data_IF_269579496555
#
_entry.id   IF_269579496555
#
_cell.length_a   1.000
_cell.length_b   1.000
_cell.length_c   1.000
_cell.angle_alpha   90.00
_cell.angle_beta   90.00
_cell.angle_gamma   90.00
#
_symmetry.space_group_name_H-M   'P 1'
#
loop_
_entity.id
_entity.type
_entity.pdbx_description
1 polymer ?
#
# COMPACT_ATOMS: atom_id res chain seq x y z
N UNK A 1 14.81 -62.44 22.17
CA UNK A 1 15.00 -60.95 20.97
C UNK A 1 14.70 -59.54 21.42
N UNK A 2 14.98 -59.35 22.17
CA UNK A 2 14.62 -58.05 22.66
C UNK A 2 14.84 -57.17 21.78
N UNK A 3 14.10 -56.57 21.23
CA UNK A 3 14.13 -54.91 20.41
C UNK A 3 14.07 -53.64 21.20
N UNK A 4 15.50 -53.53 21.80
CA UNK A 4 16.19 -51.63 21.93
C UNK A 4 15.24 -51.07 21.51
N UNK A 5 14.30 -50.30 22.39
CA UNK A 5 13.45 -48.57 21.79
C UNK A 5 14.80 -48.12 21.64
N UNK A 6 15.14 -47.04 20.61
CA UNK A 6 16.24 -46.23 20.86
C UNK A 6 15.06 -44.93 21.55
N UNK A 7 15.53 -43.71 22.56
CA UNK A 7 15.03 -43.01 23.37
C UNK A 7 15.37 -42.06 22.16
N UNK A 8 14.60 -41.52 21.27
CA UNK A 8 14.11 -40.04 20.87
C UNK A 8 14.51 -39.22 21.57
N UNK A 9 15.79 -38.76 21.73
CA UNK A 9 16.10 -37.48 22.39
C UNK A 9 15.34 -36.20 21.56
N UNK A 10 14.47 -35.44 22.28
CA UNK A 10 14.34 -34.14 21.76
C UNK A 10 15.68 -32.83 21.33
N UNK A 11 15.45 -33.09 20.33
CA UNK A 11 16.62 -31.82 19.89
C UNK A 11 16.88 -30.62 20.78
N UNK A 12 17.91 -30.67 21.79
CA UNK A 12 18.18 -29.41 22.14
C UNK A 12 17.91 -27.94 21.15
N UNK A 13 16.73 -26.86 22.47
CA UNK A 13 16.69 -25.51 21.71
C UNK A 13 18.35 -24.87 20.78
N UNK A 14 18.00 -24.22 19.74
CA UNK A 14 18.63 -23.95 19.15
C UNK A 14 19.04 -22.95 19.69
N UNK A 15 20.20 -22.27 20.29
CA UNK A 15 21.33 -21.32 20.16
C UNK A 15 20.37 -19.53 19.77
N UNK A 16 20.24 -18.67 21.13
CA UNK A 16 20.09 -17.61 20.06
C UNK A 16 20.86 -16.92 19.51
N UNK A 17 20.55 -15.66 18.59
CA UNK A 17 21.44 -14.98 17.71
C UNK A 17 21.49 -14.03 18.31
N UNK A 18 23.09 -13.78 18.56
CA UNK A 18 23.70 -12.78 19.02
C UNK A 18 23.91 -11.40 18.24
N UNK A 19 23.77 -10.25 18.84
CA UNK A 19 23.63 -8.99 18.30
C UNK A 19 24.59 -8.65 16.94
N UNK A 20 25.79 -9.22 16.72
CA UNK A 20 26.50 -8.95 15.52
C UNK A 20 26.51 -10.13 14.78
N UNK A 21 25.95 -11.58 15.31
CA UNK A 21 25.05 -12.05 13.80
C UNK A 21 23.86 -11.46 13.10
N UNK A 22 23.11 -11.09 13.99
CA UNK A 22 21.97 -10.27 13.45
C UNK A 22 22.30 -8.95 12.65
N UNK A 23 23.71 -8.36 13.01
CA UNK A 23 23.80 -7.15 12.40
C UNK A 23 24.81 -8.21 10.38
N UNK A 24 25.31 -8.96 10.84
CA UNK A 24 25.97 -9.55 9.84
C UNK A 24 25.05 -9.94 8.52
N UNK A 25 23.39 -10.61 9.32
CA UNK A 25 22.26 -10.85 8.57
C UNK A 25 21.72 -10.06 7.54
N UNK A 26 21.39 -8.99 8.49
CA UNK A 26 21.29 -7.32 7.87
C UNK A 26 21.72 -6.77 7.04
N UNK A 27 23.30 -6.70 7.22
CA UNK A 27 24.32 -6.64 6.25
C UNK A 27 24.95 -7.64 4.63
N UNK A 28 24.28 -8.61 4.99
CA UNK A 28 24.07 -10.14 3.87
C UNK A 28 23.07 -10.00 3.00
N UNK A 29 22.06 -9.72 3.87
CA UNK A 29 20.37 -9.32 3.41
C UNK A 29 20.43 -7.93 2.20
N UNK A 30 20.64 -6.92 2.93
CA UNK A 30 21.26 -5.96 2.34
C UNK A 30 21.79 -5.48 0.88
N UNK A 31 23.14 -6.52 0.97
CA UNK A 31 23.65 -6.80 -0.56
C UNK A 31 23.09 -7.74 -1.77
N UNK A 32 21.86 -8.45 -1.15
CA UNK A 32 21.34 -9.62 -1.82
C UNK A 32 19.48 -8.58 -2.18
N UNK A 33 19.54 -7.56 -1.34
CA UNK A 33 18.16 -7.08 -1.87
C UNK A 33 17.36 -6.91 -3.02
N UNK A 34 18.08 -6.65 -3.84
CA UNK A 34 17.32 -7.19 -5.51
C UNK A 34 16.58 -8.24 -5.74
N UNK A 35 17.19 -9.21 -5.28
CA UNK A 35 16.57 -10.50 -5.19
C UNK A 35 15.47 -10.72 -4.43
N UNK A 36 16.16 -10.87 -2.83
CA UNK A 36 15.11 -11.73 -1.37
C UNK A 36 14.37 -10.42 -1.56
N UNK A 37 13.98 -9.18 -1.55
CA UNK A 37 13.25 -8.31 -1.15
C UNK A 37 12.19 -8.14 -2.62
N UNK A 38 12.50 -8.91 -3.67
CA UNK A 38 11.65 -8.51 -4.97
C UNK A 38 10.33 -8.56 -4.75
N UNK A 39 9.29 -7.85 -5.31
CA UNK A 39 8.01 -7.68 -5.39
C UNK A 39 7.28 -8.94 -6.14
N UNK A 40 8.07 -9.64 -7.08
CA UNK A 40 7.30 -10.53 -8.33
C UNK A 40 7.18 -11.90 -7.56
N UNK A 41 6.60 -12.30 -7.86
CA UNK A 41 5.67 -13.80 -7.26
C UNK A 41 5.48 -14.96 -8.79
N UNK A 42 6.18 -15.88 -8.71
CA UNK A 42 6.52 -17.09 -9.55
C UNK A 42 7.29 -17.88 -9.41
N UNK A 43 7.43 -19.68 -10.30
CA UNK A 43 7.78 -20.23 -9.89
C UNK A 43 9.48 -19.87 -10.09
N UNK A 44 9.74 -18.74 -11.25
CA UNK A 44 11.13 -18.63 -11.19
C UNK A 44 11.64 -17.54 -10.30
N UNK A 45 11.34 -17.06 -9.78
CA UNK A 45 11.46 -16.19 -8.68
C UNK A 45 11.40 -16.55 -7.55
N UNK A 46 10.70 -17.91 -6.68
CA UNK A 46 10.77 -18.54 -6.07
C UNK A 46 12.30 -19.35 -5.89
N UNK A 47 12.28 -19.85 -6.80
CA UNK A 47 13.95 -20.63 -7.36
C UNK A 47 14.57 -19.53 -7.12
N UNK A 48 14.66 -18.50 -7.44
CA UNK A 48 15.94 -17.50 -7.84
C UNK A 48 16.17 -17.21 -6.26
N UNK A 49 14.75 -16.62 -5.55
CA UNK A 49 14.81 -16.45 -4.11
C UNK A 49 15.39 -17.34 -2.95
N UNK A 50 15.16 -19.06 -3.05
CA UNK A 50 15.60 -19.69 -2.58
C UNK A 50 17.14 -19.91 -2.28
N UNK A 51 17.91 -19.92 -4.21
CA UNK A 51 19.48 -19.95 -4.14
C UNK A 51 19.73 -18.93 -3.96
N UNK A 52 19.15 -17.75 -3.05
CA UNK A 52 20.16 -16.83 -2.79
C UNK A 52 20.19 -16.56 -1.21
N UNK A 53 19.08 -17.42 -1.19
CA UNK A 53 18.91 -17.72 0.73
C UNK A 53 20.00 -18.60 1.03
N UNK A 54 20.17 -19.42 -0.03
CA UNK A 54 21.19 -20.79 0.45
C UNK A 54 22.07 -20.11 -0.07
N UNK A 55 22.84 -19.37 -0.68
CA UNK A 55 24.49 -18.29 -0.79
C UNK A 55 24.58 -17.79 -0.02
N UNK A 56 23.21 -16.97 1.10
CA UNK A 56 24.13 -16.25 1.76
C UNK A 56 23.98 -16.86 3.13
N UNK A 57 23.77 -17.90 3.46
CA UNK A 57 23.49 -19.09 3.94
C UNK A 57 25.45 -19.09 4.46
N UNK A 58 25.56 -19.61 3.15
CA UNK A 58 27.40 -20.32 2.96
C UNK A 58 27.98 -19.16 3.44
N UNK A 59 28.14 -17.50 3.06
CA UNK A 59 28.41 -16.69 2.82
C UNK A 59 28.27 -16.06 4.92
N UNK A 60 27.23 -16.15 5.68
CA UNK A 60 26.62 -15.77 6.85
C UNK A 60 27.76 -17.15 7.53
N UNK A 61 27.23 -18.19 7.64
CA UNK A 61 28.01 -19.75 7.89
C UNK A 61 29.55 -19.64 7.82
N UNK A 62 29.76 -19.09 6.58
CA UNK A 62 31.46 -19.31 6.41
C UNK A 62 32.47 -17.75 7.73
N UNK A 63 31.34 -16.99 7.64
CA UNK A 63 32.01 -15.64 8.67
C UNK A 63 31.94 -15.69 9.77
N UNK A 64 30.96 -16.59 10.71
CA UNK A 64 30.27 -16.49 11.54
C UNK A 64 31.25 -18.39 12.35
N UNK A 65 31.78 -17.43 13.34
CA UNK A 65 32.64 -18.58 13.94
C UNK A 65 31.70 -19.64 15.19
N UNK A 66 30.40 -19.45 15.04
CA UNK A 66 29.79 -20.35 15.62
C UNK A 66 28.71 -21.60 15.57
N UNK A 67 27.97 -21.96 15.74
CA UNK A 67 26.96 -22.91 15.16
C UNK A 67 26.36 -22.33 13.93
N UNK A 68 26.45 -23.70 12.71
CA UNK A 68 26.07 -23.42 11.48
C UNK A 68 24.32 -23.52 11.46
N UNK A 69 23.51 -21.88 10.65
CA UNK A 69 22.40 -21.89 11.01
C UNK A 69 21.92 -22.41 9.64
N UNK A 70 20.73 -23.31 9.83
CA UNK A 70 20.18 -23.38 8.56
C UNK A 70 19.27 -22.30 8.00
N UNK A 71 19.07 -22.32 6.32
CA UNK A 71 18.80 -21.37 5.56
C UNK A 71 16.94 -20.77 6.41
N UNK A 72 16.64 -21.26 6.46
CA UNK A 72 15.17 -21.40 6.73
C UNK A 72 15.30 -20.54 8.66
N UNK A 73 16.10 -20.95 9.66
CA UNK A 73 16.61 -20.17 10.85
C UNK A 73 16.85 -18.67 10.32
N UNK A 74 17.76 -18.40 9.21
CA UNK A 74 18.10 -17.17 8.40
C UNK A 74 16.47 -16.21 8.10
N UNK A 75 16.03 -16.69 7.24
CA UNK A 75 14.81 -16.03 6.56
C UNK A 75 13.83 -15.75 7.83
N UNK A 76 13.37 -16.88 8.77
CA UNK A 76 12.61 -16.38 10.11
C UNK A 76 12.99 -15.33 10.90
N UNK A 77 14.36 -15.45 10.99
CA UNK A 77 15.40 -14.58 11.91
C UNK A 77 15.62 -12.47 11.15
N UNK A 78 15.33 -12.94 10.05
CA UNK A 78 14.79 -11.95 8.91
C UNK A 78 13.87 -11.37 8.87
N UNK A 79 12.59 -12.07 8.83
CA UNK A 79 11.47 -11.86 9.28
C UNK A 79 10.87 -11.61 10.30
N UNK A 80 11.67 -11.73 11.05
CA UNK A 80 11.25 -10.89 12.66
C UNK A 80 11.86 -9.92 13.34
N UNK A 81 13.49 -9.60 12.72
CA UNK A 81 13.87 -8.23 12.59
C UNK A 81 13.06 -7.25 11.59
N UNK A 82 12.76 -7.40 10.84
CA UNK A 82 11.55 -6.74 10.27
C UNK A 82 10.64 -6.02 10.98
N UNK A 83 10.02 -6.74 11.47
CA UNK A 83 8.83 -6.98 12.24
C UNK A 83 9.13 -6.25 13.42
N UNK A 84 10.09 -6.16 13.96
CA UNK A 84 10.30 -6.09 15.79
C UNK A 84 11.36 -3.98 15.38
N UNK A 85 11.40 -4.37 13.73
CA UNK A 85 12.02 -2.71 13.48
C UNK A 85 10.80 -1.70 12.94
N UNK A 86 9.89 -2.46 12.35
CA UNK A 86 8.90 -2.25 11.80
C UNK A 86 7.88 -1.55 13.46
N UNK A 87 7.89 -2.42 14.02
CA UNK A 87 7.44 -2.05 15.25
C UNK A 87 7.83 -0.93 15.79
N UNK A 88 9.11 -0.91 16.10
CA UNK A 88 10.06 0.14 17.28
C UNK A 88 9.63 1.86 16.14
N UNK A 89 9.72 1.37 14.83
CA UNK A 89 9.72 2.74 14.04
C UNK A 89 8.20 3.12 13.98
N UNK A 90 7.20 2.68 14.05
CA UNK A 90 5.85 3.01 14.15
C UNK A 90 5.50 3.57 15.97
N UNK A 91 6.18 3.35 17.15
CA UNK A 91 5.51 3.67 18.24
C UNK A 91 6.99 5.13 18.15
N UNK A 92 7.71 4.79 17.39
CA UNK A 92 8.46 6.26 17.69
C UNK A 92 7.50 7.68 16.51
N UNK A 93 7.16 6.96 15.43
CA UNK A 93 6.39 7.88 14.70
C UNK A 93 5.22 8.59 15.41
N UNK A 94 4.61 7.10 16.17
CA UNK A 94 3.06 7.61 17.10
C UNK A 94 3.52 8.45 18.45
N UNK A 95 4.77 8.25 18.84
CA UNK A 95 5.05 8.85 20.06
C UNK A 95 5.11 10.67 19.50
N UNK A 96 5.75 11.11 18.57
CA UNK A 96 5.79 12.08 18.07
C UNK A 96 4.61 13.04 17.73
N UNK A 97 3.42 12.36 17.37
CA UNK A 97 2.29 13.29 17.11
C UNK A 97 0.92 12.89 18.38
N UNK A 98 1.47 12.25 19.54
CA UNK A 98 0.82 12.48 20.90
C UNK A 98 0.23 14.05 21.11
N UNK A 99 -0.61 14.00 20.77
CA UNK A 99 -0.98 16.11 21.51
C UNK A 99 -2.11 16.15 23.02
N UNK A 100 -1.84 15.75 24.03
CA UNK A 100 -2.83 15.63 25.22
C UNK A 100 -1.84 16.16 25.68
N UNK A 101 -1.04 17.18 25.28
CA UNK A 101 -1.02 18.79 26.44
C UNK A 101 0.22 18.76 26.96
N UNK A 102 0.89 17.25 27.53
CA UNK A 102 1.61 17.06 28.43
C UNK A 102 3.08 17.36 27.59
N UNK A 103 4.18 17.22 28.07
CA UNK A 103 5.43 17.32 27.84
C UNK A 103 5.80 16.21 26.42
N UNK A 104 6.23 16.38 25.77
CA UNK A 104 6.83 15.59 24.41
C UNK A 104 7.88 14.35 24.96
N UNK A 105 7.38 13.31 25.40
CA UNK A 105 8.50 12.61 25.69
C UNK A 105 9.65 12.52 24.57
N UNK A 106 10.88 13.17 24.56
CA UNK A 106 11.83 12.81 24.05
C UNK A 106 12.82 11.67 24.17
N UNK A 107 12.35 10.46 24.29
CA UNK A 107 12.75 9.51 24.27
C UNK A 107 12.98 9.03 22.76
N UNK A 108 14.25 9.64 22.88
CA UNK A 108 14.69 9.18 21.21
C UNK A 108 14.91 7.62 21.02
N UNK A 109 14.11 6.54 20.93
CA UNK A 109 14.27 5.42 20.48
C UNK A 109 15.58 5.70 19.29
N UNK A 110 17.31 5.31 19.63
CA UNK A 110 18.49 5.28 19.27
C UNK A 110 17.95 4.50 18.14
N UNK A 111 18.21 4.69 17.13
CA UNK A 111 17.54 3.80 15.70
C UNK A 111 19.33 2.70 15.96
N UNK A 112 18.72 1.53 16.14
CA UNK A 112 19.88 0.44 16.60
C UNK A 112 20.10 0.86 14.93
N UNK A 113 22.15 -0.07 14.36
CA UNK A 113 22.28 -0.03 12.82
C UNK A 113 21.16 -0.97 12.20
N UNK A 114 21.05 -1.90 12.93
CA UNK A 114 19.89 -3.19 12.23
C UNK A 114 18.68 -1.95 11.71
N UNK A 115 18.15 -1.38 12.38
CA UNK A 115 16.78 -0.80 12.15
C UNK A 115 17.42 0.09 11.25
N UNK A 116 18.26 1.22 11.12
CA UNK A 116 19.04 1.70 9.55
C UNK A 116 19.32 0.77 8.99
N UNK A 117 19.81 -0.36 8.67
CA UNK A 117 19.63 -1.23 7.31
C UNK A 117 18.33 -1.85 6.73
N UNK A 118 17.28 -2.00 7.70
CA UNK A 118 16.02 -2.45 7.51
C UNK A 118 14.95 -1.12 6.86
N UNK A 119 15.29 -0.36 7.83
CA UNK A 119 14.70 1.11 7.19
C UNK A 119 15.70 1.68 5.56
N UNK A 120 16.11 1.47 5.50
CA UNK A 120 16.93 1.28 4.17
C UNK A 120 16.67 0.06 2.67
N UNK A 121 16.34 -1.37 3.28
CA UNK A 121 16.06 -2.25 2.50
C UNK A 121 14.29 -1.63 1.83
N UNK A 122 13.50 -1.14 3.04
CA UNK A 122 12.31 -1.40 3.49
C UNK A 122 11.84 -0.39 3.53
N UNK A 123 12.25 1.00 3.52
CA UNK A 123 11.90 2.66 4.42
C UNK A 123 10.42 3.04 3.27
N UNK A 124 10.68 2.96 1.95
CA UNK A 124 9.42 3.35 1.27
C UNK A 124 8.10 2.33 1.69
N UNK A 125 8.33 1.66 1.73
CA UNK A 125 7.12 0.67 2.60
C UNK A 125 6.64 0.80 4.21
N UNK A 126 7.56 1.54 4.82
CA UNK A 126 7.62 2.17 6.18
C UNK A 126 6.69 3.23 6.28
N UNK A 127 7.20 4.35 5.29
CA UNK A 127 6.61 5.20 4.90
C UNK A 127 4.91 5.00 4.67
N UNK A 128 4.24 5.71 5.34
CA UNK A 128 3.09 5.80 5.16
C UNK A 128 2.55 7.15 3.94
N UNK A 129 2.08 6.64 3.19
CA UNK A 129 1.51 7.77 2.14
C UNK A 129 1.17 8.86 3.11
N UNK A 130 0.88 9.95 3.19
CA UNK A 130 0.74 11.13 4.27
C UNK A 130 -0.30 11.77 2.75
N UNK A 131 -1.84 11.06 3.80
CA UNK A 131 -2.98 11.23 3.35
C UNK A 131 -3.25 12.80 3.34
N UNK A 132 -3.27 13.65 2.93
CA UNK A 132 -3.01 15.30 2.87
C UNK A 132 -5.11 15.66 3.21
N UNK A 133 -5.48 14.31 3.54
CA UNK A 133 -7.13 14.66 3.52
C UNK A 133 -7.45 13.71 4.50
N UNK A 134 -6.84 14.08 6.02
CA UNK A 134 -8.00 14.23 7.05
C UNK A 134 -9.55 15.45 6.58
N UNK A 135 -10.58 14.84 6.74
CA UNK A 135 -11.70 15.80 5.95
C UNK A 135 -11.84 17.13 6.98
N UNK A 136 -11.30 18.30 6.50
CA UNK A 136 -11.64 19.28 7.36
C UNK A 136 -10.66 20.64 6.89
N UNK A 137 -9.74 20.58 6.02
CA UNK A 137 -8.38 21.02 5.68
C UNK A 137 -8.88 22.28 4.87
N UNK A 138 -9.28 23.40 5.46
CA UNK A 138 -9.29 24.78 5.10
C UNK A 138 -7.57 24.70 4.81
N UNK A 139 -7.50 25.62 3.56
CA UNK A 139 -6.73 25.60 2.97
C UNK A 139 -5.72 26.76 4.15
N UNK A 140 -5.45 27.17 4.59
CA UNK A 140 -4.05 27.84 5.30
C UNK A 140 -3.10 28.03 4.44
N UNK A 141 -2.96 28.81 3.11
CA UNK A 141 -2.34 29.00 1.98
C UNK A 141 -1.04 29.59 3.12
N UNK A 142 0.24 29.48 3.54
CA UNK A 142 1.04 29.92 4.25
C UNK A 142 1.47 31.50 4.13
N UNK A 143 0.37 32.41 4.80
CA UNK A 143 0.65 34.07 4.76
C UNK A 143 2.30 34.09 5.27
N UNK A 144 3.62 33.26 4.92
CA UNK A 144 4.35 33.67 5.31
C UNK A 144 5.62 33.77 4.04
N UNK A 145 4.93 33.66 2.79
CA UNK A 145 5.79 34.59 1.72
C UNK A 145 5.43 35.74 1.23
N UNK A 146 5.43 36.69 1.96
CA UNK A 146 5.45 38.22 1.50
C UNK A 146 6.54 39.01 2.27
N UNK A 147 7.68 38.63 1.25
CA UNK A 147 7.66 40.34 1.45
C UNK A 147 9.20 40.80 2.61
N UNK A 148 10.11 40.07 3.47
CA UNK A 148 11.10 41.46 3.57
C UNK A 148 11.69 41.74 2.49
N UNK A 149 10.85 43.11 1.52
CA UNK A 149 11.75 43.46 0.69
C UNK A 149 11.53 44.64 0.97
N UNK A 150 12.56 45.78 1.67
CA UNK A 150 12.29 47.16 1.44
C UNK A 150 10.63 48.58 1.79
N UNK A 151 10.75 48.76 3.02
CA UNK A 151 9.75 49.64 3.26
C UNK A 151 9.47 51.22 2.73
N UNK A 152 9.60 51.30 1.48
CA UNK A 152 9.62 52.62 0.82
C UNK A 152 8.60 52.26 -0.67
N UNK A 153 7.81 52.90 -0.86
CA UNK A 153 6.50 52.96 -1.54
C UNK A 153 5.29 52.22 -1.64
N UNK A 154 4.28 52.75 -1.75
CA UNK A 154 3.19 52.25 -2.17
C UNK A 154 2.25 52.90 -1.30
N UNK A 155 1.74 54.05 -2.72
CA UNK A 155 0.36 54.69 -2.95
C UNK A 155 -0.53 54.01 -2.78
N UNK A 156 -1.74 54.51 -2.04
CA UNK A 156 -3.18 53.39 -2.21
C UNK A 156 -4.15 53.98 -3.35
N UNK A 157 -4.44 52.65 -3.54
CA UNK A 157 -5.80 52.72 -4.66
C UNK A 157 -6.74 51.40 -3.85
N UNK A 158 -8.07 52.19 -3.78
CA UNK A 158 -8.93 51.66 -3.20
C UNK A 158 -9.30 50.30 -3.53
N UNK A 159 -10.34 49.59 -3.24
CA UNK A 159 -11.29 48.39 -3.75
C UNK A 159 -12.37 48.72 -2.86
N UNK A 160 -13.62 49.46 -4.20
CA UNK A 160 -14.28 49.87 -3.01
C UNK A 160 -15.80 47.90 -3.07
N UNK A 161 -15.98 48.08 -2.05
CA UNK A 161 -17.12 46.88 -1.56
C UNK A 161 -18.48 47.44 -2.11
N UNK A 162 -19.18 47.05 -2.51
CA UNK A 162 -20.77 46.87 -2.64
C UNK A 162 -21.69 45.81 -1.97
N UNK A 163 -21.96 45.53 -0.67
CA UNK A 163 -22.43 45.08 0.21
C UNK A 163 -24.02 45.05 -0.28
N UNK A 164 -25.08 43.82 -0.50
CA UNK A 164 -26.15 43.95 -0.31
C UNK A 164 -26.45 42.83 0.35
N UNK A 165 -27.20 43.37 1.67
CA UNK A 165 -27.53 42.34 2.88
C UNK A 165 -29.13 41.68 2.27
N UNK A 166 -29.48 40.50 2.80
CA UNK A 166 -30.63 40.07 3.28
C UNK A 166 -30.66 38.45 3.59
N UNK A 167 -30.92 38.66 5.17
CA UNK A 167 -32.36 37.75 5.95
C UNK A 167 -32.16 36.07 5.65
N UNK A 168 -31.54 35.28 6.04
CA UNK A 168 -32.27 34.13 6.39
C UNK A 168 -33.85 34.29 7.11
N UNK A 169 -35.17 33.95 6.48
CA UNK A 169 -35.62 33.46 7.46
C UNK A 169 -36.79 31.92 6.52
N UNK A 170 -36.57 31.17 7.40
CA UNK A 170 -38.15 30.13 7.35
C UNK A 170 -38.51 29.09 6.47
N UNK A 171 -38.24 28.33 6.48
CA UNK A 171 -38.66 27.06 5.66
C UNK A 171 -40.30 27.23 5.55
N UNK A 172 -41.59 26.86 4.66
CA UNK A 172 -41.60 25.14 4.52
C UNK A 172 -42.02 24.47 3.35
N UNK A 173 -42.32 23.30 3.37
CA UNK A 173 -42.46 22.39 2.37
C UNK A 173 -43.91 22.39 1.00
N UNK A 174 -43.44 21.58 -0.12
CA UNK A 174 -44.62 21.21 -0.60
C UNK A 174 -43.88 20.99 -2.13
N UNK A 175 -43.87 19.45 -2.17
CA UNK A 175 -44.89 18.61 -2.81
C UNK A 175 -45.08 19.67 -4.50
N UNK A 176 -45.14 18.78 -5.39
CA UNK A 176 -45.27 16.94 -5.71
C UNK A 176 -44.19 16.84 -7.15
N UNK A 177 -44.45 15.40 -7.27
CA UNK A 177 -44.15 14.90 -9.12
C UNK A 177 -43.18 14.63 -9.87
N UNK A 178 -42.50 13.49 -10.05
CA UNK A 178 -41.96 12.68 -10.57
C UNK A 178 -42.48 12.60 -11.94
N UNK A 179 -41.48 12.37 -12.52
CA UNK A 179 -41.40 11.53 -13.73
C UNK A 179 -39.87 11.01 -14.06
N UNK A 180 -39.60 9.81 -13.71
CA UNK A 180 -38.57 8.98 -14.23
C UNK A 180 -37.05 9.32 -14.24
N UNK A 181 -36.86 9.22 -12.69
CA UNK A 181 -35.51 8.35 -11.97
C UNK A 181 -35.46 6.74 -11.64
N UNK A 182 -34.76 5.98 -12.91
CA UNK A 182 -34.73 4.86 -12.18
C UNK A 182 -34.05 4.90 -11.47
N UNK A 183 -34.85 4.79 -9.78
CA UNK A 183 -34.46 3.82 -8.56
C UNK A 183 -34.46 2.25 -9.01
N UNK A 184 -32.74 2.22 -8.87
CA UNK A 184 -32.71 0.47 -8.72
C UNK A 184 -32.74 0.60 -6.86
N UNK A 185 -33.83 -0.46 -6.84
CA UNK A 185 -34.13 -1.05 -5.74
C UNK A 185 -33.07 -1.07 -4.96
N UNK A 186 -32.94 -0.81 -3.93
CA UNK A 186 -31.41 -0.87 -3.67
C UNK A 186 -33.15 -1.80 -1.84
N UNK A 187 -32.78 -3.22 -2.44
CA UNK A 187 -33.16 -4.16 -1.10
C UNK A 187 -32.87 -3.83 0.16
N UNK A 188 -33.48 -3.43 0.87
CA UNK A 188 -33.78 -3.13 2.57
C UNK A 188 -33.05 -4.25 2.61
N UNK A 189 -32.05 -4.51 3.09
CA UNK A 189 -31.52 -6.08 3.84
C UNK A 189 -32.62 -5.97 5.79
N UNK A 190 -33.77 -6.54 5.79
CA UNK A 190 -34.39 -7.07 6.67
C UNK A 190 -32.98 -7.89 7.48
N UNK A 191 -32.76 -6.83 8.67
CA UNK A 191 -31.43 -7.66 9.46
C UNK A 191 -32.63 -8.59 10.22
N UNK A 192 -32.62 -9.77 10.13
CA UNK A 192 -33.16 -10.68 10.57
C UNK A 192 -32.05 -11.25 11.85
N UNK A 193 -31.78 -10.90 12.85
CA UNK A 193 -30.73 -11.29 13.93
C UNK A 193 -31.26 -12.47 14.15
N UNK A 194 -31.41 -13.73 13.03
CA UNK A 194 -30.67 -15.22 13.63
C UNK A 194 -29.72 -15.39 14.72
N UNK A 195 -29.72 -15.42 16.07
CA UNK A 195 -28.70 -15.60 16.21
C UNK A 195 -28.25 -17.00 16.20
N UNK A 196 -26.72 -17.19 14.91
CA UNK A 196 -26.46 -18.41 14.22
C UNK A 196 -26.19 -19.33 15.64
N UNK A 197 -26.45 -20.23 15.82
CA UNK A 197 -26.84 -21.60 16.89
C UNK A 197 -25.02 -22.24 16.34
N UNK A 198 -24.01 -21.77 17.05
CA UNK A 198 -22.65 -22.99 17.01
C UNK A 198 -22.62 -23.57 17.48
N UNK A 199 -23.83 -24.46 18.15
CA UNK A 199 -23.19 -25.61 19.46
C UNK A 199 -23.58 -26.88 18.10
N UNK A 200 -23.61 -26.68 17.39
CA UNK A 200 -23.70 -27.91 16.50
C UNK A 200 -21.86 -27.91 15.93
N UNK A 201 -21.84 -26.81 15.88
CA UNK A 201 -19.75 -26.84 15.54
C UNK A 201 -18.92 -27.83 16.03
N UNK A 202 -18.61 -28.58 15.32
CA UNK A 202 -17.64 -29.73 15.75
C UNK A 202 -16.05 -30.01 15.05
N UNK A 203 -14.82 -29.78 15.47
CA UNK A 203 -13.88 -30.13 14.87
C UNK A 203 -13.94 -31.00 13.65
N UNK A 204 -14.48 -32.10 14.39
CA UNK A 204 -14.60 -33.34 13.20
C UNK A 204 -15.71 -32.51 11.79
N UNK A 205 -16.14 -31.68 11.52
CA UNK A 205 -17.17 -31.95 10.25
C UNK A 205 -15.82 -30.69 9.50
N UNK A 206 -14.51 -29.98 9.80
CA UNK A 206 -13.31 -29.83 9.08
C UNK A 206 -12.74 -31.16 8.36
N UNK A 207 -12.80 -31.96 8.72
CA UNK A 207 -12.48 -33.45 8.54
C UNK A 207 -13.10 -34.40 7.16
N UNK A 208 -14.50 -33.42 7.20
CA UNK A 208 -15.59 -34.23 6.29
C UNK A 208 -14.67 -33.76 4.70
N UNK A 209 -14.76 -34.84 3.94
CA UNK A 209 -14.17 -34.88 2.47
C UNK A 209 -14.98 -33.99 1.59
N UNK A 210 -14.85 -32.98 1.26
CA UNK A 210 -15.34 -32.00 0.17
C UNK A 210 -16.57 -32.31 -0.19
N UNK A 211 -18.03 -32.34 -0.13
CA UNK A 211 -18.94 -32.39 -0.90
C UNK A 211 -18.57 -32.42 -2.23
N UNK A 212 -19.11 -33.74 -3.21
CA UNK A 212 -19.34 -33.52 -4.61
C UNK A 212 -20.01 -32.42 -5.73
N UNK A 213 -20.82 -31.44 -4.60
CA UNK A 213 -20.98 -30.45 -5.51
C UNK A 213 -19.73 -29.07 -4.90
N UNK A 214 -18.79 -29.38 -4.09
CA UNK A 214 -17.50 -28.18 -4.02
C UNK A 214 -16.39 -29.11 -4.71
N UNK A 215 -16.14 -30.28 -5.24
CA UNK A 215 -15.77 -30.51 -6.35
C UNK A 215 -15.52 -30.36 -7.72
N UNK A 216 -14.73 -29.14 -7.67
CA UNK A 216 -14.75 -28.76 -9.07
C UNK A 216 -14.14 -29.46 -10.20
N UNK A 217 -15.11 -30.00 -11.39
CA UNK A 217 -14.21 -30.95 -12.26
C UNK A 217 -12.73 -30.41 -12.57
N UNK A 218 -12.02 -31.26 -13.54
CA UNK A 218 -11.01 -30.63 -14.29
C UNK A 218 -11.08 -29.97 -15.57
N UNK A 219 -12.31 -30.23 -15.94
CA UNK A 219 -12.90 -29.73 -16.91
C UNK A 219 -13.50 -28.10 -16.69
N UNK A 220 -13.81 -27.76 -15.40
CA UNK A 220 -14.52 -26.54 -14.88
C UNK A 220 -13.55 -26.02 -15.26
N UNK A 221 -12.37 -26.33 -13.87
CA UNK A 221 -11.04 -25.82 -13.62
C UNK A 221 -10.26 -24.87 -15.07
N UNK A 222 -10.37 -25.96 -16.18
CA UNK A 222 -10.06 -25.29 -17.61
C UNK A 222 -10.18 -24.39 -17.84
N UNK A 223 -11.99 -24.31 -17.78
CA UNK A 223 -12.62 -23.45 -18.43
C UNK A 223 -12.74 -21.90 -17.05
N UNK A 224 -12.56 -21.92 -16.36
CA UNK A 224 -12.35 -21.18 -15.21
C UNK A 224 -10.94 -20.06 -16.08
N UNK A 225 -10.04 -20.95 -16.34
CA UNK A 225 -8.78 -20.35 -16.49
C UNK A 225 -8.80 -19.68 -17.69
N UNK A 226 -9.54 -20.07 -18.96
CA UNK A 226 -9.75 -20.09 -19.88
C UNK A 226 -10.48 -18.21 -19.97
N UNK A 227 -11.41 -18.54 -19.55
CA UNK A 227 -12.56 -17.59 -19.00
C UNK A 227 -11.70 -16.54 -18.53
N UNK A 228 -10.69 -16.29 -17.45
CA UNK A 228 -9.78 -15.09 -17.05
C UNK A 228 -8.79 -14.78 -17.93
N UNK A 229 -8.19 -16.05 -18.87
CA UNK A 229 -7.31 -15.60 -19.83
C UNK A 229 -8.22 -14.08 -20.68
N UNK A 230 -9.47 -14.82 -21.03
CA UNK A 230 -10.14 -13.79 -22.16
C UNK A 230 -10.07 -12.35 -21.21
N UNK A 231 -10.63 -12.73 -20.57
CA UNK A 231 -11.10 -11.55 -19.16
C UNK A 231 -9.77 -10.36 -19.74
N UNK A 232 -8.74 -11.23 -19.49
CA UNK A 232 -7.40 -10.56 -19.20
C UNK A 232 -7.24 -9.51 -20.32
N UNK A 233 -7.30 -10.40 -21.40
CA UNK A 233 -7.17 -9.99 -22.71
C UNK A 233 -8.26 -8.69 -23.66
N UNK A 234 -9.03 -8.54 -22.91
CA UNK A 234 -10.33 -7.60 -23.53
C UNK A 234 -9.81 -6.58 -22.45
N UNK A 235 -9.12 -6.35 -20.96
CA UNK A 235 -8.94 -5.66 -20.33
C UNK A 235 -7.80 -5.24 -21.03
N UNK A 236 -6.90 -5.15 -21.62
CA UNK A 236 -5.82 -5.20 -22.54
C UNK A 236 -6.41 -4.27 -23.54
N UNK A 237 -7.03 -4.69 -24.61
CA UNK A 237 -7.45 -4.48 -25.91
C UNK A 237 -8.37 -2.63 -25.53
N UNK A 238 -9.22 -2.65 -24.20
CA UNK A 238 -9.91 -1.65 -24.19
C UNK A 238 -9.00 -0.58 -23.43
N UNK A 239 -7.51 -0.98 -22.80
CA UNK A 239 -6.94 0.42 -22.75
C UNK A 239 -6.15 0.79 -23.67
N UNK A 240 -5.57 0.02 -24.91
CA UNK A 240 -5.03 0.12 -25.89
C UNK A 240 -6.32 0.84 -26.59
N UNK A 241 -7.25 0.97 -26.95
CA UNK A 241 -8.50 1.53 -27.25
C UNK A 241 -8.56 2.74 -26.48
N UNK A 242 -8.60 3.12 -25.37
CA UNK A 242 -8.61 4.41 -24.52
C UNK A 242 -7.40 5.36 -24.64
N UNK A 243 -5.97 4.51 -24.99
CA UNK A 243 -4.70 4.78 -25.07
C UNK A 243 -4.62 5.71 -26.89
N UNK A 244 -5.23 4.83 -27.58
CA UNK A 244 -5.43 5.32 -28.88
C UNK A 244 -6.46 6.84 -29.15
N UNK A 245 -7.69 6.75 -28.52
CA UNK A 245 -9.02 7.49 -28.52
C UNK A 245 -7.78 9.05 -27.73
N UNK A 246 -7.21 8.92 -26.64
CA UNK A 246 -6.93 10.08 -26.33
C UNK A 246 -5.39 10.62 -26.83
N UNK A 247 -4.79 10.07 -27.76
CA UNK A 247 -3.93 10.19 -28.53
C UNK A 247 -4.50 11.30 -29.52
N UNK A 248 -5.49 10.16 -30.68
CA UNK A 248 -6.33 11.38 -31.48
C UNK A 248 -6.47 12.50 -30.76
N UNK A 249 -7.21 12.86 -29.76
CA UNK A 249 -7.84 13.97 -29.15
C UNK A 249 -6.46 14.98 -29.06
N UNK A 250 -5.55 14.50 -28.61
CA UNK A 250 -4.38 15.41 -28.22
C UNK A 250 -3.89 16.18 -29.81
N UNK A 251 -4.22 14.96 -30.66
CA UNK A 251 -3.65 15.69 -32.07
C UNK A 251 -4.94 16.65 -32.70
N UNK A 252 -6.11 16.66 -32.42
CA UNK A 252 -6.67 17.45 -33.19
C UNK A 252 -6.82 18.62 -32.78
N UNK A 253 -6.73 18.71 -30.89
CA UNK A 253 -6.12 19.77 -30.29
C UNK A 253 -5.30 20.76 -30.87
N UNK A 254 -3.87 19.96 -31.49
CA UNK A 254 -2.95 20.23 -31.96
C UNK A 254 -2.89 20.90 -33.35
N UNK A 255 -3.79 19.74 -34.01
CA UNK A 255 -4.60 20.89 -35.17
C UNK A 255 -4.76 22.01 -35.54
N UNK A 256 -6.04 21.81 -34.77
CA UNK A 256 -7.17 23.07 -34.55
C UNK A 256 -6.61 24.23 -33.76
N UNK A 257 -5.33 23.53 -32.86
CA UNK A 257 -4.42 25.24 -32.42
C UNK A 257 -3.85 25.57 -33.36
N UNK A 258 -2.76 25.14 -34.39
CA UNK A 258 -2.08 25.29 -34.96
C UNK A 258 -3.23 26.17 -36.51
N UNK A 259 -4.39 25.99 -36.71
CA UNK A 259 -5.13 26.52 -37.60
C UNK A 259 -5.95 27.81 -36.81
N UNK A 260 -6.32 27.84 -36.02
CA UNK A 260 -6.08 29.12 -35.55
C UNK A 260 -5.13 29.60 -35.16
N UNK A 261 -3.79 29.62 -35.04
CA UNK A 261 -2.68 30.34 -35.46
C UNK A 261 -2.16 31.37 -36.65
N UNK A 262 -2.46 29.97 -37.74
CA UNK A 262 -2.15 30.31 -39.56
C UNK A 262 -3.59 31.32 -39.44
N UNK A 263 -4.68 31.42 -39.00
CA UNK A 263 -6.04 32.45 -39.24
C UNK A 263 -5.72 33.87 -38.35
N UNK A 264 -5.16 33.93 -37.47
CA UNK A 264 -4.48 34.76 -36.66
C UNK A 264 -3.10 35.50 -37.42
N UNK A 265 -2.12 34.99 -38.01
CA UNK A 265 -1.35 35.59 -38.71
C UNK A 265 -1.58 36.08 -40.44
N UNK A 266 -2.77 35.41 -40.57
CA UNK A 266 -3.48 35.99 -41.97
C UNK A 266 -4.22 37.16 -42.10
N UNK A 267 -4.90 37.32 -40.40
CA UNK A 267 -5.47 38.84 -40.04
C UNK A 267 -4.78 39.82 -40.16
N UNK A 268 -3.41 39.82 -40.80
CA UNK A 268 -2.52 41.53 -40.17
C UNK A 268 -3.79 42.40 -41.08
N UNK A 269 -3.88 43.53 -40.93
CA UNK A 269 -4.51 44.26 -41.17
C UNK A 269 -3.92 45.03 -42.33
N UNK A 270 -5.24 45.38 -43.09
CA UNK A 270 -5.16 46.21 -44.46
C UNK A 270 -4.01 47.65 -43.71
N UNK A 271 -2.58 47.83 -44.45
CA UNK A 271 -2.36 49.21 -44.13
C UNK A 271 -3.66 50.08 -44.84
#
# INVERSE_FOLDING_TARGET
MSCGIEKNETPARAKNFTNEEVLLLSELVGKNRSVIENKQSGVITHKQKEAAWQKLTMEFNASTSGDHRSTKMLIEKWRNTKKTSTKSYSANKKSLYKTGGGPKDFSIVLETPVDAIVHDIIGARMTRYEAECDSDYMNIYPRLLILVMDPKQILPFEMNLSSTNEQHDNLPSSSLNDSNLAVMHLHKYEEQQGQADWSDYSPALLKTPTSKLLSTTKAELEEAVKKHQEERELVQLKKKILLEAHQLKMEQMREEHALKLKLMSERKPFM
#
